data_IF_892790935830
#
_entry.id   IF_892790935830
#
_cell.length_a   1.000
_cell.length_b   1.000
_cell.length_c   1.000
_cell.angle_alpha   90.00
_cell.angle_beta   90.00
_cell.angle_gamma   90.00
#
_symmetry.space_group_name_H-M   'P 1'
#
loop_
_entity.id
_entity.type
_entity.pdbx_description
1 polymer ?
#
# COMPACT_ATOMS: atom_id res chain seq x y z
N UNK A 1 12.99 20.26 5.07
CA UNK A 1 13.51 18.58 5.30
C UNK A 1 11.65 17.73 5.14
N UNK A 2 10.55 18.57 5.31
CA UNK A 2 9.33 17.77 4.63
C UNK A 2 9.64 17.52 2.93
N UNK A 3 10.30 18.32 2.70
CA UNK A 3 9.96 18.32 0.98
C UNK A 3 10.82 16.77 0.78
N UNK A 4 12.21 16.76 1.15
CA UNK A 4 12.49 15.27 0.78
C UNK A 4 11.68 13.64 0.80
N UNK A 5 11.27 13.87 2.15
CA UNK A 5 10.49 12.52 2.27
C UNK A 5 8.97 12.55 1.82
N UNK A 6 8.44 13.76 1.28
CA UNK A 6 7.43 13.68 0.04
C UNK A 6 8.37 13.23 -1.13
N UNK A 7 9.18 13.42 -1.77
CA UNK A 7 10.10 12.91 -2.42
C UNK A 7 10.19 11.23 -2.69
N UNK A 8 10.59 11.02 -1.63
CA UNK A 8 10.60 9.66 -1.24
C UNK A 8 9.58 8.48 -1.45
N UNK A 9 8.78 9.12 -0.51
CA UNK A 9 7.36 8.75 -0.70
C UNK A 9 6.24 8.41 -2.44
N UNK A 10 6.69 9.55 -2.95
CA UNK A 10 6.27 9.56 -4.20
C UNK A 10 7.21 8.76 -5.29
N UNK A 11 8.25 8.30 -4.84
CA UNK A 11 9.27 7.54 -5.90
C UNK A 11 8.97 5.95 -5.06
N UNK A 12 8.27 5.53 -3.80
CA UNK A 12 7.58 4.37 -3.64
C UNK A 12 7.08 3.71 -4.08
N UNK A 13 5.66 4.68 -4.17
CA UNK A 13 4.21 4.35 -4.58
C UNK A 13 4.56 4.17 -6.46
N UNK A 14 5.39 4.78 -7.09
CA UNK A 14 5.64 4.53 -8.36
C UNK A 14 6.57 3.33 -8.38
N UNK A 15 7.48 3.08 -7.84
CA UNK A 15 7.84 1.11 -7.52
C UNK A 15 7.58 0.59 -7.34
N UNK A 16 6.46 0.78 -5.89
CA UNK A 16 5.21 -0.49 -5.88
C UNK A 16 4.07 -0.69 -7.12
N UNK A 17 4.05 0.38 -8.15
CA UNK A 17 3.11 0.21 -9.04
C UNK A 17 3.21 -0.50 -10.40
N UNK A 18 4.94 -0.41 -10.45
CA UNK A 18 5.91 -0.92 -12.03
C UNK A 18 5.77 -2.01 -11.51
N UNK A 19 6.35 -2.56 -9.91
CA UNK A 19 6.81 -4.28 -9.09
C UNK A 19 5.55 -5.00 -9.15
N UNK A 20 4.66 -4.29 -8.79
CA UNK A 20 3.12 -4.84 -8.44
C UNK A 20 2.52 -5.46 -9.64
N UNK A 21 2.97 -5.22 -10.69
CA UNK A 21 2.46 -6.04 -12.28
C UNK A 21 3.37 -7.35 -12.05
N UNK A 22 4.37 -7.68 -11.90
CA UNK A 22 5.09 -8.38 -12.03
C UNK A 22 5.97 -9.31 -10.29
N UNK A 23 5.90 -8.58 -9.29
CA UNK A 23 6.22 -9.61 -8.52
C UNK A 23 4.89 -9.56 -7.52
N UNK A 24 5.10 -10.44 -6.49
CA UNK A 24 3.74 -11.12 -5.51
C UNK A 24 3.46 -9.91 -4.50
N UNK A 25 2.13 -9.88 -3.93
CA UNK A 25 1.63 -8.73 -3.32
C UNK A 25 2.57 -8.67 -2.29
N UNK A 26 3.13 -9.32 -1.47
CA UNK A 26 4.29 -9.16 -0.04
C UNK A 26 5.23 -8.15 -0.53
N UNK A 27 5.60 -7.64 -1.81
CA UNK A 27 6.64 -6.80 -2.26
C UNK A 27 6.51 -5.69 -1.63
N UNK A 28 5.14 -5.02 -1.26
CA UNK A 28 5.27 -3.84 -1.30
C UNK A 28 5.38 -3.53 0.60
N UNK A 29 5.32 -4.50 1.05
CA UNK A 29 5.61 -4.77 2.67
C UNK A 29 7.16 -4.62 3.07
N UNK A 30 8.44 -4.83 1.87
CA UNK A 30 9.79 -4.52 1.52
C UNK A 30 10.09 -2.75 1.70
N UNK A 31 8.93 -2.25 0.87
CA UNK A 31 9.36 -0.79 0.29
C UNK A 31 8.69 0.17 1.67
N UNK A 32 7.28 -0.44 2.33
CA UNK A 32 7.10 0.10 3.35
C UNK A 32 7.72 -0.33 4.66
N UNK A 33 8.60 -0.89 4.92
CA UNK A 33 9.58 -0.55 5.85
C UNK A 33 10.84 -0.35 5.86
N UNK A 34 11.18 0.11 4.48
CA UNK A 34 12.53 1.04 3.94
C UNK A 34 12.09 2.64 4.29
N UNK A 35 10.82 3.04 3.81
CA UNK A 35 10.28 4.15 4.28
C UNK A 35 9.63 4.65 5.32
N UNK A 36 9.52 3.43 6.21
CA UNK A 36 9.37 3.70 7.62
C UNK A 36 11.36 3.95 8.42
N UNK A 37 12.43 3.08 7.42
CA UNK A 37 13.41 3.10 8.31
C UNK A 37 14.29 4.61 7.89
N UNK A 38 13.80 5.15 6.79
CA UNK A 38 14.12 6.59 6.48
C UNK A 38 13.76 7.71 7.59
N UNK A 39 12.33 7.32 7.88
CA UNK A 39 11.92 8.40 8.23
C UNK A 39 12.33 8.74 9.97
N UNK A 40 12.15 9.90 10.34
CA UNK A 40 13.37 10.87 11.45
C UNK A 40 12.08 10.54 12.77
N UNK A 41 10.55 10.87 12.25
CA UNK A 41 9.76 10.59 13.47
C UNK A 41 8.46 8.99 13.10
N UNK A 42 7.99 8.35 14.28
CA UNK A 42 6.91 7.59 14.34
C UNK A 42 5.77 7.90 13.71
N UNK A 43 5.40 9.18 13.98
CA UNK A 43 4.02 9.23 13.17
C UNK A 43 4.19 9.38 12.03
N UNK A 44 5.46 10.53 11.53
CA UNK A 44 5.48 10.37 9.59
C UNK A 44 5.91 8.65 9.43
N UNK A 45 6.50 7.86 10.02
CA UNK A 45 6.44 6.52 9.88
C UNK A 45 5.22 6.23 9.55
N UNK A 46 4.79 6.16 10.18
CA UNK A 46 2.97 5.25 10.35
C UNK A 46 1.95 6.11 9.33
N UNK A 47 2.46 7.21 9.17
CA UNK A 47 1.29 8.15 8.30
C UNK A 47 2.05 7.30 6.45
N UNK A 48 3.00 7.54 6.86
CA UNK A 48 3.82 7.58 4.93
C UNK A 48 3.41 6.01 4.74
N UNK A 49 3.66 4.90 5.81
CA UNK A 49 3.45 3.56 5.48
C UNK A 49 2.17 3.52 5.31
N UNK A 50 1.34 4.06 5.59
CA UNK A 50 -0.51 3.61 5.16
C UNK A 50 -0.31 4.22 3.89
N UNK A 51 -0.14 5.53 3.97
CA UNK A 51 -0.19 6.39 2.16
C UNK A 51 0.14 5.26 1.19
N UNK A 52 1.44 5.05 1.35
CA UNK A 52 2.42 4.34 0.36
C UNK A 52 2.20 2.68 0.09
N UNK A 53 1.41 2.19 0.98
CA UNK A 53 0.64 1.00 1.18
C UNK A 53 -1.01 0.92 0.42
N UNK A 54 -1.63 2.07 1.08
CA UNK A 54 -3.03 2.08 0.57
C UNK A 54 -3.05 2.91 -1.37
N UNK A 55 -2.28 3.74 -1.54
CA UNK A 55 -2.37 4.46 -2.68
C UNK A 55 -1.98 3.25 -3.58
N UNK A 56 -1.20 2.94 -3.89
CA UNK A 56 -0.70 1.91 -4.66
C UNK A 56 -1.48 0.98 -5.09
N UNK A 57 -1.54 0.46 -4.10
CA UNK A 57 -2.63 -0.73 -4.01
C UNK A 57 -4.21 -0.67 -4.81
N UNK A 58 -4.54 0.67 -4.01
CA UNK A 58 -5.68 1.15 -4.53
C UNK A 58 -5.73 1.68 -5.99
N UNK A 59 -5.04 2.20 -7.03
CA UNK A 59 -4.52 2.05 -8.24
C UNK A 59 -4.77 1.18 -8.51
N UNK A 60 -3.78 -0.03 -8.63
CA UNK A 60 -3.74 -1.37 -9.07
C UNK A 60 -5.00 -1.92 -8.78
N UNK A 61 -5.61 -1.97 -8.28
CA UNK A 61 -7.22 -2.74 -8.22
C UNK A 61 -8.19 -2.06 -8.89
N UNK A 62 -8.12 -0.44 -8.89
CA UNK A 62 -8.80 0.33 -9.55
C UNK A 62 -8.92 0.01 -11.32
N UNK A 63 -7.24 -0.17 -11.42
CA UNK A 63 -6.90 -0.34 -12.80
C UNK A 63 -7.43 -1.67 -12.91
N UNK A 64 -7.32 -2.90 -12.32
CA UNK A 64 -7.72 -4.52 -12.61
C UNK A 64 -9.03 -4.34 -12.56
N UNK A 65 -9.87 -3.36 -12.34
CA UNK A 65 -11.20 -3.54 -12.32
C UNK A 65 -11.61 -2.85 -14.05
N UNK A 66 -11.75 -1.70 -14.14
CA UNK A 66 -11.83 -1.28 -15.28
C UNK A 66 -11.14 -1.86 -17.02
N UNK A 67 -9.81 -2.84 -16.19
CA UNK A 67 -9.60 -3.94 -17.44
C UNK A 67 -9.63 -4.97 -17.84
N UNK A 68 -10.84 -5.10 -17.54
CA UNK A 68 -11.95 -6.29 -17.96
C UNK A 68 -11.96 -7.46 -16.09
N UNK A 69 -11.54 -7.28 -15.43
CA UNK A 69 -11.73 -7.44 -13.85
C UNK A 69 -13.15 -7.55 -13.44
N UNK A 70 -13.87 -6.66 -13.76
CA UNK A 70 -15.55 -6.68 -13.80
C UNK A 70 -16.20 -8.09 -13.09
N UNK A 71 -15.64 -9.25 -14.41
CA UNK A 71 -16.32 -10.41 -14.09
C UNK A 71 -15.82 -11.42 -12.39
N UNK A 72 -14.49 -10.95 -12.25
CA UNK A 72 -13.47 -11.45 -11.11
C UNK A 72 -14.30 -11.13 -9.97
N UNK A 73 -14.56 -9.59 -10.11
CA UNK A 73 -14.77 -8.29 -8.57
C UNK A 73 -16.16 -8.97 -8.47
N UNK A 74 -16.96 -9.32 -9.53
CA UNK A 74 -18.57 -9.16 -8.91
C UNK A 74 -18.70 -10.74 -8.88
N UNK A 75 -17.65 -12.01 -8.83
CA UNK A 75 -17.80 -13.02 -8.40
C UNK A 75 -17.47 -13.02 -6.90
N UNK A 76 -16.10 -12.25 -6.66
CA UNK A 76 -15.54 -12.15 -5.10
C UNK A 76 -16.55 -11.47 -4.52
N UNK A 77 -17.14 -10.29 -5.10
CA UNK A 77 -18.05 -9.36 -3.97
C UNK A 77 -19.57 -10.00 -3.51
N UNK A 78 -19.89 -11.24 -4.62
CA UNK A 78 -20.35 -12.16 -4.43
C UNK A 78 -20.62 -13.37 -3.30
N UNK A 79 -19.02 -13.67 -3.24
CA UNK A 79 -19.15 -14.66 -2.12
C UNK A 79 -18.74 -14.08 -0.89
N UNK A 80 -18.58 -13.12 -1.09
CA UNK A 80 -18.07 -12.12 0.46
C UNK A 80 -19.72 -11.27 1.22
N UNK A 81 -20.93 -11.57 0.42
CA UNK A 81 -21.97 -11.28 0.41
C UNK A 81 -22.16 -9.64 0.39
N UNK A 82 -20.88 -9.56 -0.68
CA UNK A 82 -21.25 -7.76 -0.97
C UNK A 82 -21.81 -7.40 -1.76
N UNK A 83 -22.65 -6.76 -1.73
CA UNK A 83 -23.81 -6.25 -3.32
C UNK A 83 -22.56 -5.63 -4.20
N UNK A 84 -22.00 -4.14 -3.75
CA UNK A 84 -20.51 -3.25 -4.91
C UNK A 84 -19.57 -3.78 -4.30
N UNK A 85 -19.24 -4.09 -5.52
CA UNK A 85 -17.54 -4.39 -5.73
C UNK A 85 -16.45 -3.27 -5.74
N UNK A 86 -17.04 -2.28 -5.50
CA UNK A 86 -16.16 -0.89 -5.64
C UNK A 86 -16.14 -1.00 -3.79
N UNK A 87 -16.67 -1.77 -2.88
CA UNK A 87 -16.68 -1.72 -1.81
C UNK A 87 -15.04 -3.03 -1.32
N UNK A 88 -15.44 -3.86 -2.00
CA UNK A 88 -14.58 -4.58 -2.21
C UNK A 88 -13.02 -4.02 -2.02
N UNK A 89 -13.01 -2.99 -3.34
CA UNK A 89 -11.61 -2.30 -3.28
C UNK A 89 -10.77 -1.47 -2.53
N UNK A 90 -11.84 -0.69 -1.81
CA UNK A 90 -11.71 0.03 -0.63
C UNK A 90 -11.15 -0.50 1.02
N UNK A 91 -11.61 -1.44 0.65
CA UNK A 91 -11.58 -2.78 2.07
C UNK A 91 -10.28 -3.49 1.82
N UNK A 92 -9.52 -3.95 0.06
CA UNK A 92 -8.36 -4.37 0.46
C UNK A 92 -7.51 -3.76 0.40
N UNK A 93 -7.46 -1.92 0.16
CA UNK A 93 -7.05 -0.93 -0.50
C UNK A 93 -6.46 -0.50 1.38
N UNK A 94 -7.84 -0.66 2.43
CA UNK A 94 -6.93 -0.39 3.43
C UNK A 94 -6.66 -1.44 4.34
N UNK A 95 -6.71 -2.66 4.16
CA UNK A 95 -5.98 -3.69 4.87
C UNK A 95 -4.47 -3.81 4.02
N UNK A 96 -4.13 -3.27 2.98
CA UNK A 96 -3.03 -2.82 2.28
C UNK A 96 -2.04 -1.87 3.30
N UNK A 97 -2.91 -0.61 3.46
CA UNK A 97 -2.66 0.37 4.13
C UNK A 97 -2.21 0.19 6.04
N UNK A 98 -2.83 -0.68 6.27
CA UNK A 98 -2.68 -0.97 7.19
C UNK A 98 -1.36 -1.69 7.53
N UNK A 99 -1.48 -3.00 7.07
CA UNK A 99 0.36 -4.16 6.73
C UNK A 99 1.13 -3.01 5.96
N UNK A 100 1.00 -2.05 5.48
CA UNK A 100 2.10 -0.91 5.30
C UNK A 100 2.61 -0.58 6.37
N UNK A 101 1.01 0.18 7.13
CA UNK A 101 1.82 1.02 8.56
C UNK A 101 2.38 0.36 9.42
N UNK A 102 1.91 -1.11 9.42
CA UNK A 102 3.12 -1.99 10.95
C UNK A 102 4.53 -2.22 10.15
N UNK A 103 4.84 -2.51 9.19
CA UNK A 103 5.69 -2.79 8.20
C UNK A 103 6.67 -1.63 8.51
N UNK A 104 6.34 -0.02 8.27
CA UNK A 104 6.89 0.94 8.25
C UNK A 104 7.60 1.49 9.57
N UNK A 105 6.30 0.57 10.28
CA UNK A 105 6.80 0.88 12.34
C UNK A 105 7.91 0.10 12.69
N UNK A 106 7.96 -0.87 11.96
CA UNK A 106 9.17 -2.28 12.24
C UNK A 106 10.23 -1.76 11.70
N UNK A 107 10.29 -0.94 10.72
CA UNK A 107 11.84 -0.37 9.80
C UNK A 107 11.92 0.77 10.97
N UNK A 108 10.83 1.57 11.01
CA UNK A 108 11.12 2.63 12.49
C UNK A 108 12.11 2.33 13.09
N UNK A 109 11.25 1.24 14.30
CA UNK A 109 12.15 0.75 15.81
C UNK A 109 13.49 0.02 14.78
N UNK A 110 13.85 0.00 13.75
CA UNK A 110 14.86 -0.74 13.47
C UNK A 110 15.96 0.58 13.56
N UNK A 111 15.60 1.60 13.11
CA UNK A 111 16.78 2.88 12.79
C UNK A 111 16.84 3.50 14.26
N UNK A 112 15.56 3.69 15.20
CA UNK A 112 15.23 4.22 16.64
C UNK A 112 16.98 3.28 17.08
N UNK A 113 17.26 1.71 16.76
CA UNK A 113 18.25 0.68 17.98
C UNK A 113 19.55 0.82 17.38
N UNK A 114 19.91 1.55 16.19
CA UNK A 114 20.44 1.51 15.65
C UNK A 114 21.59 2.49 15.60
#
# INVERSE_FOLDING_TARGET
>A
MYSFQLTNNILAIISIIIIGYFLPWWTFSIFTCIIGYISKTEKSAIINGFIVGFIPWFILLLYAYYNDGMLLFTKMSSLLSMEIPMILIILSSTLSGIIGTITAWTGWQFNKRG
#
